data_IF_689306039232
#
_entry.id   IF_689306039232
#
_cell.length_a   1.000
_cell.length_b   1.000
_cell.length_c   1.000
_cell.angle_alpha   90.00
_cell.angle_beta   90.00
_cell.angle_gamma   90.00
#
_symmetry.space_group_name_H-M   'P 1'
#
loop_
_entity.id
_entity.type
_entity.pdbx_description
1 polymer ?
#
# COMPACT_ATOMS: atom_id res chain seq x y z
N UNK A 1 -5.69 0.20 -10.29
CA UNK A 1 -5.68 0.21 -8.41
C UNK A 1 -5.74 -1.07 -8.31
N UNK A 2 -4.41 -1.58 -7.67
CA UNK A 2 -4.36 -3.08 -7.16
C UNK A 2 -4.82 -3.06 -5.86
N UNK A 3 -5.98 -3.59 -5.50
CA UNK A 3 -5.81 -3.89 -3.54
C UNK A 3 -5.28 -4.99 -3.26
N UNK A 4 -3.82 -4.83 -2.76
CA UNK A 4 -3.22 -6.32 -2.00
C UNK A 4 -3.45 -5.80 -0.76
N UNK A 5 -3.69 -7.45 -0.16
CA UNK A 5 -3.38 -7.40 1.19
C UNK A 5 -1.79 -6.90 1.69
N UNK A 6 -2.01 -6.07 2.02
CA UNK A 6 -0.86 -5.40 3.03
C UNK A 6 -0.93 -6.62 4.00
N UNK A 7 0.05 -6.69 4.40
CA UNK A 7 0.22 -8.07 5.35
C UNK A 7 0.71 -7.17 6.90
N UNK A 8 -0.33 -7.20 7.95
CA UNK A 8 -0.12 -6.61 8.81
C UNK A 8 1.17 -6.63 9.84
N UNK A 9 2.23 -6.51 10.12
CA UNK A 9 2.84 -6.93 10.83
C UNK A 9 2.66 -6.33 12.20
N UNK A 10 1.73 -7.32 13.02
CA UNK A 10 0.92 -6.44 14.99
C UNK A 10 2.62 -6.68 15.46
N UNK A 11 2.90 -5.38 15.98
CA UNK A 11 3.80 -4.99 17.00
C UNK A 11 3.13 -5.42 18.71
N UNK A 12 3.29 -6.65 19.03
CA UNK A 12 3.33 -6.78 20.55
C UNK A 12 3.67 -5.82 21.29
N UNK A 13 3.21 -5.62 22.10
CA UNK A 13 3.48 -4.15 23.43
C UNK A 13 3.96 -4.98 24.39
N UNK A 14 5.37 -5.31 24.37
CA UNK A 14 5.96 -6.20 25.71
C UNK A 14 5.36 -5.91 26.76
N UNK A 15 4.41 -6.01 27.89
CA UNK A 15 4.06 -6.35 28.98
C UNK A 15 4.97 -7.26 30.09
N UNK A 16 6.03 -6.88 30.24
CA UNK A 16 6.71 -8.03 31.08
C UNK A 16 5.82 -7.76 32.06
N UNK A 17 5.36 -9.30 33.02
CA UNK A 17 4.79 -10.07 34.23
C UNK A 17 5.78 -10.57 34.73
N UNK A 18 5.76 -10.23 35.84
CA UNK A 18 7.25 -11.10 36.52
C UNK A 18 5.97 -12.46 36.94
N UNK A 19 6.97 -13.77 36.63
CA UNK A 19 5.94 -15.21 37.11
C UNK A 19 6.52 -15.47 38.93
N UNK A 20 5.58 -15.23 39.12
CA UNK A 20 5.72 -15.77 40.84
C UNK A 20 5.12 -17.58 40.54
N UNK A 21 5.50 -18.66 40.61
CA UNK A 21 5.55 -19.67 40.87
C UNK A 21 4.61 -20.58 41.76
N UNK A 22 3.05 -20.67 41.47
CA UNK A 22 2.46 -22.10 42.32
C UNK A 22 2.15 -23.00 41.59
N UNK A 23 2.39 -24.00 41.77
CA UNK A 23 2.01 -25.30 40.98
C UNK A 23 1.10 -26.03 42.10
N UNK A 24 -0.11 -26.36 41.26
CA UNK A 24 -1.07 -27.03 41.80
C UNK A 24 -1.79 -27.74 40.78
N UNK A 25 -1.73 -29.17 40.31
CA UNK A 25 -2.10 -30.21 40.00
C UNK A 25 -3.66 -30.57 40.16
N UNK A 26 -4.50 -30.13 38.59
CA UNK A 26 -5.52 -30.80 38.78
C UNK A 26 -5.70 -31.03 37.45
N UNK A 27 -5.99 -32.03 36.92
CA UNK A 27 -6.49 -32.71 35.53
C UNK A 27 -8.00 -32.57 35.92
N UNK A 28 -8.05 -31.76 34.47
CA UNK A 28 -9.57 -31.22 34.38
C UNK A 28 -9.64 -31.37 32.39
N UNK A 29 -10.10 -31.72 32.05
CA UNK A 29 -10.11 -32.04 30.20
C UNK A 29 -11.24 -31.32 29.99
N UNK A 30 -10.91 -30.11 29.24
CA UNK A 30 -11.32 -29.32 28.85
C UNK A 30 -11.35 -29.59 27.50
N UNK A 31 -12.19 -30.28 26.64
CA UNK A 31 -12.44 -29.82 25.06
C UNK A 31 -12.24 -28.97 24.36
N UNK A 32 -12.05 -28.49 23.53
CA UNK A 32 -11.51 -27.18 23.29
C UNK A 32 -12.85 -27.52 21.65
N UNK A 33 -13.89 -27.12 21.90
CA UNK A 33 -14.72 -26.70 20.75
C UNK A 33 -13.89 -25.82 20.25
N UNK A 34 -13.39 -26.24 18.98
CA UNK A 34 -13.22 -25.55 17.62
C UNK A 34 -14.50 -25.85 17.23
N UNK A 35 -15.25 -24.12 17.12
CA UNK A 35 -16.16 -24.87 16.07
C UNK A 35 -16.04 -24.73 14.93
N UNK A 36 -15.78 -25.79 14.15
CA UNK A 36 -14.94 -25.62 12.91
C UNK A 36 -16.96 -25.06 12.20
N UNK A 37 -16.62 -23.79 11.27
CA UNK A 37 -17.64 -23.55 10.71
C UNK A 37 -18.63 -24.21 9.51
N UNK A 38 -19.51 -24.53 10.06
CA UNK A 38 -20.59 -25.48 9.43
C UNK A 38 -20.63 -25.65 7.52
N UNK A 39 -20.01 -26.31 6.69
CA UNK A 39 -20.45 -26.48 5.47
C UNK A 39 -21.38 -26.33 5.32
N UNK A 40 -22.14 -25.10 4.36
CA UNK A 40 -23.44 -25.47 4.31
C UNK A 40 -24.43 -23.92 4.72
N UNK A 41 -23.68 -23.24 5.15
CA UNK A 41 -24.75 -22.02 5.74
C UNK A 41 -24.98 -21.07 4.48
N UNK A 42 -26.53 -20.84 4.15
CA UNK A 42 -27.01 -20.55 2.93
C UNK A 42 -26.12 -18.33 3.57
N UNK A 43 -25.75 -17.95 2.54
CA UNK A 43 -25.31 -16.50 3.04
C UNK A 43 -26.47 -15.79 3.76
N UNK A 44 -26.66 -14.75 4.80
CA UNK A 44 -27.29 -14.33 5.35
C UNK A 44 -27.81 -13.02 4.67
N UNK A 45 -28.46 -13.06 4.04
CA UNK A 45 -29.48 -11.76 3.58
C UNK A 45 -28.87 -10.62 3.69
N UNK A 46 -28.70 -9.83 2.83
CA UNK A 46 -27.91 -8.57 3.21
C UNK A 46 -28.09 -7.45 4.04
N UNK A 47 -29.80 -6.90 4.13
CA UNK A 47 -30.14 -6.16 4.78
C UNK A 47 -30.14 -7.18 6.57
N UNK A 48 -30.45 -8.32 6.46
CA UNK A 48 -30.15 -9.17 8.11
C UNK A 48 -28.43 -8.93 8.28
N UNK A 49 -27.87 -8.87 7.89
CA UNK A 49 -26.05 -8.85 7.61
C UNK A 49 -25.47 -7.32 8.23
N UNK A 50 -26.33 -6.38 7.85
CA UNK A 50 -26.00 -4.94 7.62
C UNK A 50 -26.33 -4.89 9.27
N UNK A 51 -27.55 -5.65 9.78
CA UNK A 51 -27.91 -5.15 11.10
C UNK A 51 -26.75 -5.68 12.56
N UNK A 52 -26.46 -7.30 11.76
CA UNK A 52 -24.81 -7.26 12.54
C UNK A 52 -23.82 -6.44 12.66
N UNK A 53 -23.81 -5.94 11.30
CA UNK A 53 -22.72 -5.05 11.34
C UNK A 53 -23.07 -3.84 12.19
N UNK A 54 -24.10 -3.60 12.00
CA UNK A 54 -24.36 -2.13 12.86
C UNK A 54 -24.31 -2.48 14.64
N UNK A 55 -24.60 -3.57 15.07
CA UNK A 55 -24.42 -3.70 16.38
C UNK A 55 -23.12 -3.73 16.46
N UNK A 56 -21.92 -4.43 15.57
CA UNK A 56 -20.78 -5.06 15.91
C UNK A 56 -20.17 -3.29 15.66
N UNK A 57 -20.48 -2.44 15.16
CA UNK A 57 -19.64 -1.39 15.29
C UNK A 57 -20.13 -0.37 16.41
N UNK A 58 -21.24 -0.39 16.89
CA UNK A 58 -21.71 0.53 17.95
C UNK A 58 -21.15 -0.40 19.10
N UNK A 59 -20.76 -1.84 19.23
CA UNK A 59 -19.87 -2.45 20.49
C UNK A 59 -18.28 -1.83 20.05
N UNK A 60 -18.01 -1.61 19.36
CA UNK A 60 -16.62 -1.19 18.74
C UNK A 60 -16.34 0.41 19.15
N UNK A 61 -17.80 0.62 19.87
CA UNK A 61 -17.02 2.45 20.32
C UNK A 61 -17.77 3.53 19.20
N UNK A 62 -18.54 3.06 17.83
CA UNK A 62 -18.53 3.89 16.63
C UNK A 62 -20.00 4.73 17.22
N UNK A 63 -20.20 6.01 16.87
CA UNK A 63 -21.56 6.19 17.87
C UNK A 63 -22.57 5.81 16.88
N UNK A 64 -23.51 5.33 17.54
CA UNK A 64 -25.18 5.11 16.19
C UNK A 64 -25.72 5.96 15.50
N UNK A 65 -25.79 7.23 15.86
CA UNK A 65 -25.94 8.16 14.83
C UNK A 65 -24.84 8.04 13.35
N UNK A 66 -24.03 7.88 13.33
CA UNK A 66 -22.74 7.68 12.79
C UNK A 66 -23.18 7.03 11.68
N UNK A 67 -23.18 5.31 12.43
CA UNK A 67 -23.48 4.08 11.82
C UNK A 67 -24.71 3.98 10.85
N UNK A 68 -25.93 4.70 11.63
CA UNK A 68 -27.70 4.59 11.39
C UNK A 68 -27.09 5.52 9.81
N UNK A 69 -26.70 6.72 10.26
CA UNK A 69 -26.68 7.69 8.96
C UNK A 69 -25.79 7.15 7.90
N UNK A 70 -24.90 6.50 7.77
CA UNK A 70 -23.86 5.79 6.93
C UNK A 70 -24.56 4.58 6.07
N UNK A 71 -25.55 3.64 7.06
CA UNK A 71 -26.13 2.72 6.19
C UNK A 71 -27.52 3.16 5.58
N UNK A 72 -28.33 4.07 5.63
CA UNK A 72 -29.11 4.80 5.13
C UNK A 72 -29.27 4.37 3.43
N UNK A 73 -30.14 3.20 3.38
CA UNK A 73 -30.47 3.06 1.79
C UNK A 73 -29.28 2.25 1.09
N UNK A 74 -28.48 1.41 2.15
CA UNK A 74 -27.24 1.09 1.30
C UNK A 74 -27.72 -0.98 0.90
N UNK A 75 -27.36 -0.93 -0.16
CA UNK A 75 -27.63 -1.79 -1.06
C UNK A 75 -26.68 -2.63 -1.85
N UNK A 76 -26.08 -3.33 -2.23
CA UNK A 76 -25.51 -4.38 -2.83
C UNK A 76 -24.96 -3.53 -4.21
N UNK A 77 -23.56 -2.99 -4.64
CA UNK A 77 -23.55 -2.43 -5.60
C UNK A 77 -22.55 -3.39 -6.77
N UNK A 78 -23.40 -3.93 -8.05
CA UNK A 78 -23.39 -4.78 -8.47
C UNK A 78 -22.15 -4.11 -9.79
N UNK A 79 -21.95 -2.90 -9.79
CA UNK A 79 -20.47 -2.38 -10.11
C UNK A 79 -19.46 -2.48 -9.79
N UNK A 80 -19.39 -2.54 -8.09
CA UNK A 80 -18.13 -2.92 -7.35
C UNK A 80 -18.29 -4.87 -7.16
N UNK A 81 -18.62 -5.47 -7.69
CA UNK A 81 -18.75 -7.03 -7.51
C UNK A 81 -18.07 -7.35 -9.01
N UNK A 82 -18.76 -6.35 -9.60
CA UNK A 82 -18.05 -6.86 -11.71
C UNK A 82 -16.63 -6.05 -11.61
N UNK A 83 -16.63 -4.94 -10.67
CA UNK A 83 -14.89 -4.62 -10.49
C UNK A 83 -14.13 -5.62 -10.17
N UNK A 84 -14.23 -6.04 -8.74
CA UNK A 84 -13.10 -7.35 -8.19
C UNK A 84 -13.62 -8.64 -9.08
N UNK A 85 -14.31 -9.04 -10.41
CA UNK A 85 -13.84 -9.74 -11.16
C UNK A 85 -13.37 -9.93 -12.13
N UNK A 86 -13.39 -8.67 -12.47
CA UNK A 86 -12.17 -8.03 -13.44
C UNK A 86 -11.23 -7.16 -13.54
N UNK A 87 -10.30 -7.73 -12.52
CA UNK A 87 -9.09 -7.42 -12.18
C UNK A 87 -7.80 -7.39 -13.38
N UNK A 88 -7.78 -6.39 -14.29
CA UNK A 88 -7.41 -6.15 -15.40
C UNK A 88 -5.85 -6.15 -15.61
N UNK A 89 -4.96 -5.92 -13.98
CA UNK A 89 -3.77 -6.12 -13.79
C UNK A 89 -2.83 -7.30 -13.34
N UNK A 90 -3.51 -8.14 -14.12
CA UNK A 90 -3.23 -9.51 -14.49
C UNK A 90 -2.68 -9.56 -15.69
N UNK A 91 -2.82 -9.03 -16.88
CA UNK A 91 -2.83 -8.96 -18.17
C UNK A 91 -1.89 -8.47 -18.81
N UNK A 92 -1.71 -7.17 -18.43
CA UNK A 92 -0.47 -6.63 -19.14
C UNK A 92 1.48 -7.35 -18.87
N UNK A 93 1.26 -7.23 -19.62
CA UNK A 93 3.32 -7.23 -19.31
C UNK A 93 4.21 -6.20 -18.63
N UNK A 94 5.30 -6.35 -17.93
CA UNK A 94 5.57 -5.39 -17.31
C UNK A 94 6.33 -3.95 -18.04
N UNK A 95 6.78 -3.99 -19.58
CA UNK A 95 6.80 -3.38 -20.35
C UNK A 95 5.42 -2.45 -20.40
N UNK A 96 4.66 -3.07 -20.68
CA UNK A 96 3.02 -2.18 -21.04
C UNK A 96 2.58 -1.53 -20.07
N UNK A 97 3.15 -1.80 -18.80
CA UNK A 97 2.36 -1.67 -17.74
C UNK A 97 3.37 -0.05 -17.28
N UNK A 98 4.81 -0.25 -17.49
CA UNK A 98 5.26 1.03 -17.19
C UNK A 98 5.04 2.11 -18.50
N UNK A 99 5.07 2.07 -19.74
CA UNK A 99 4.36 2.67 -20.63
C UNK A 99 3.32 3.28 -20.24
N UNK A 100 2.09 2.77 -19.77
CA UNK A 100 0.91 3.48 -19.34
C UNK A 100 1.32 4.31 -18.10
N UNK A 101 2.20 4.21 -17.80
CA UNK A 101 2.31 4.33 -16.31
C UNK A 101 3.29 5.63 -15.97
N UNK A 102 4.89 5.70 -16.74
CA UNK A 102 5.96 6.48 -16.36
C UNK A 102 6.18 6.66 -17.77
N UNK A 103 4.74 7.74 -17.94
CA UNK A 103 5.24 8.72 -19.15
C UNK A 103 6.13 9.90 -19.33
N UNK A 104 6.71 10.17 -20.50
CA UNK A 104 7.45 11.76 -20.55
C UNK A 104 6.27 12.93 -19.94
N UNK A 105 5.08 12.94 -20.06
CA UNK A 105 4.04 13.42 -20.24
C UNK A 105 3.48 13.89 -18.33
N UNK A 106 3.29 12.60 -17.80
CA UNK A 106 3.39 12.44 -16.53
C UNK A 106 4.63 12.95 -15.54
N UNK A 107 5.64 12.75 -16.14
CA UNK A 107 7.22 13.23 -15.40
C UNK A 107 7.30 14.65 -15.48
N UNK A 108 6.98 15.26 -16.99
CA UNK A 108 7.02 16.60 -17.48
C UNK A 108 5.78 17.06 -15.91
N UNK A 109 4.05 16.87 -15.57
CA UNK A 109 3.90 17.51 -14.92
C UNK A 109 4.33 17.03 -13.52
N UNK A 110 4.92 16.26 -13.10
CA UNK A 110 5.23 15.65 -11.78
C UNK A 110 6.31 16.91 -11.15
N UNK A 111 7.15 17.07 -12.27
CA UNK A 111 8.10 18.35 -11.98
C UNK A 111 7.66 19.61 -12.08
N UNK A 112 6.41 20.18 -12.09
CA UNK A 112 5.49 21.60 -12.45
C UNK A 112 5.38 21.49 -10.98
N UNK A 113 4.84 19.88 -10.64
CA UNK A 113 4.27 20.15 -9.05
C UNK A 113 5.05 20.45 -7.96
N UNK A 114 6.15 19.33 -8.23
CA UNK A 114 7.38 19.40 -7.39
C UNK A 114 7.74 20.80 -7.53
N UNK A 115 8.30 21.61 -8.52
CA UNK A 115 8.20 23.06 -8.44
C UNK A 115 7.82 23.84 -7.26
N UNK A 116 6.49 23.90 -7.92
CA UNK A 116 5.27 24.75 -7.73
C UNK A 116 4.99 24.34 -5.85
N UNK A 117 5.19 23.33 -5.38
CA UNK A 117 5.31 23.20 -3.86
C UNK A 117 6.29 22.74 -3.37
N UNK A 118 7.53 23.54 -4.08
CA UNK A 118 9.39 22.66 -3.24
C UNK A 118 9.00 22.92 -1.78
N UNK A 119 8.81 24.45 -1.56
CA UNK A 119 9.26 24.43 0.10
C UNK A 119 8.38 23.84 1.00
N UNK A 120 6.54 23.09 0.76
CA UNK A 120 5.75 22.29 1.33
C UNK A 120 6.60 21.14 1.15
N UNK A 121 7.01 20.60 0.58
CA UNK A 121 7.49 19.56 0.18
C UNK A 121 8.62 19.43 0.95
N UNK A 122 9.54 19.90 0.84
CA UNK A 122 10.70 20.16 1.40
C UNK A 122 10.77 19.67 3.10
N UNK A 123 9.95 21.07 3.58
CA UNK A 123 9.12 20.76 5.07
C UNK A 123 8.51 19.40 5.80
N UNK A 124 7.91 18.62 4.61
CA UNK A 124 7.49 17.26 4.75
C UNK A 124 8.46 16.46 4.93
N UNK A 125 8.99 16.53 3.62
CA UNK A 125 10.22 15.64 3.79
C UNK A 125 11.64 15.80 4.43
N UNK A 126 12.22 16.98 5.23
CA UNK A 126 12.53 16.87 6.98
C UNK A 126 11.83 16.38 7.40
N UNK A 127 10.71 17.00 7.95
CA UNK A 127 9.99 15.87 9.30
C UNK A 127 10.04 14.63 9.23
N UNK A 128 9.87 14.24 8.11
CA UNK A 128 9.18 12.45 8.08
C UNK A 128 10.40 11.70 7.59
N UNK A 129 11.94 12.41 7.36
CA UNK A 129 12.63 11.85 6.98
C UNK A 129 12.64 11.15 5.68
N UNK A 130 12.02 11.50 4.27
CA UNK A 130 12.02 11.22 3.37
C UNK A 130 12.07 11.52 2.21
N UNK A 131 12.50 11.62 0.83
CA UNK A 131 13.17 12.23 0.33
C UNK A 131 11.97 12.47 -1.19
N UNK A 132 11.96 14.27 -1.25
CA UNK A 132 10.08 14.41 -1.74
C UNK A 132 9.84 14.33 -2.82
N UNK A 133 10.94 13.80 -4.04
CA UNK A 133 10.46 13.61 -5.45
C UNK A 133 9.40 12.23 -5.08
N UNK A 134 9.77 11.61 -4.21
CA UNK A 134 8.57 9.95 -4.00
C UNK A 134 7.57 10.70 -3.51
N UNK A 135 7.65 11.94 -2.70
CA UNK A 135 5.52 12.12 -2.32
C UNK A 135 4.89 12.72 -3.76
N UNK A 136 5.74 13.10 -4.58
CA UNK A 136 4.62 13.68 -5.86
C UNK A 136 4.76 12.29 -6.82
N UNK A 137 6.05 11.45 -7.09
CA UNK A 137 5.45 10.07 -7.22
C UNK A 137 4.97 9.04 -7.12
N UNK A 138 4.88 9.09 -5.82
CA UNK A 138 2.81 8.82 -5.33
C UNK A 138 1.65 9.47 -6.02
N UNK A 139 1.44 10.16 -5.36
CA UNK A 139 0.44 11.05 -5.91
C UNK A 139 0.30 11.03 -7.38
N UNK A 140 1.14 11.27 -8.13
CA UNK A 140 0.89 10.85 -9.42
C UNK A 140 0.49 9.51 -9.86
N UNK A 141 0.77 8.58 -9.48
CA UNK A 141 0.19 7.04 -9.78
C UNK A 141 -0.53 6.74 -8.90
N UNK A 142 -0.89 7.13 -7.89
CA UNK A 142 -2.55 6.76 -7.32
C UNK A 142 -3.56 7.47 -7.48
N UNK A 143 -3.42 8.97 -7.87
CA UNK A 143 -4.56 9.53 -8.15
C UNK A 143 -4.28 10.72 -9.48
N UNK A 144 -3.55 10.39 -10.20
CA UNK A 144 -3.13 11.45 -10.92
C UNK A 144 -3.24 12.63 -10.60
N UNK A 145 -2.01 13.29 -9.82
CA UNK A 145 -2.43 14.10 -9.33
C UNK A 145 -3.97 14.68 -8.46
N UNK A 146 -4.38 13.85 -7.88
CA UNK A 146 -5.60 14.23 -7.52
C UNK A 146 -6.91 13.96 -7.81
N UNK A 147 -6.78 13.88 -9.14
CA UNK A 147 -7.53 14.07 -10.33
C UNK A 147 -8.86 12.78 -10.21
N UNK A 148 -7.76 12.20 -10.06
CA UNK A 148 -8.72 10.21 -10.37
C UNK A 148 -8.78 9.59 -8.77
N UNK A 149 -9.73 10.61 -7.85
CA UNK A 149 -10.06 9.49 -6.81
C UNK A 149 -11.02 8.34 -6.77
N UNK A 150 -11.36 8.12 -7.50
CA UNK A 150 -12.52 7.65 -7.79
C UNK A 150 -14.03 8.66 -7.07
N UNK A 151 -15.48 7.52 -7.89
CA UNK A 151 -16.94 8.32 -6.82
C UNK A 151 -17.73 6.99 -6.92
N UNK A 152 -17.20 6.08 -5.82
CA UNK A 152 -18.07 5.12 -5.54
C UNK A 152 -18.14 5.31 -3.79
N UNK A 153 -19.28 4.89 -3.62
CA UNK A 153 -19.33 5.49 -2.02
C UNK A 153 -18.50 4.58 -1.49
N UNK A 154 -17.78 5.02 -0.27
CA UNK A 154 -16.80 3.95 0.65
C UNK A 154 -17.48 3.08 1.32
N UNK A 155 -18.82 3.38 2.04
CA UNK A 155 -19.38 2.48 2.86
C UNK A 155 -20.11 1.67 1.87
N UNK A 156 -21.01 2.00 0.90
CA UNK A 156 -21.45 1.15 -0.32
C UNK A 156 -20.84 0.07 -0.38
N UNK A 157 -19.46 0.07 -1.19
CA UNK A 157 -18.38 -0.66 -2.03
C UNK A 157 -18.13 -2.03 -0.74
N UNK A 158 -17.46 -1.19 0.23
CA UNK A 158 -16.88 -1.68 1.59
C UNK A 158 -18.63 -3.29 2.14
N UNK A 159 -19.74 -2.64 1.72
CA UNK A 159 -20.31 -3.29 2.69
C UNK A 159 -20.45 -4.36 1.73
N UNK A 160 -20.62 -4.04 0.20
CA UNK A 160 -20.42 -5.24 -0.83
C UNK A 160 -19.57 -6.23 -0.74
N UNK A 161 -18.26 -5.87 -0.69
CA UNK A 161 -17.40 -6.54 -0.92
C UNK A 161 -17.20 -7.65 0.28
N UNK A 162 -17.47 -6.75 1.86
CA UNK A 162 -17.57 -7.47 2.80
C UNK A 162 -18.47 -8.57 3.25
N UNK A 163 -19.94 -8.28 2.39
CA UNK A 163 -20.74 -9.57 2.57
C UNK A 163 -20.64 -10.57 1.21
N UNK A 164 -19.78 -9.98 0.45
CA UNK A 164 -19.27 -11.38 -0.72
C UNK A 164 -18.27 -12.00 -0.12
N UNK A 165 -18.56 -13.49 0.21
CA UNK A 165 -17.71 -14.68 1.09
C UNK A 165 -16.47 -14.77 0.71
N UNK A 166 -15.60 -14.07 -0.65
CA UNK A 166 -14.13 -14.39 -0.93
C UNK A 166 -12.99 -14.00 0.16
N UNK A 167 -13.47 -12.49 0.52
CA UNK A 167 -12.82 -11.78 1.09
C UNK A 167 -13.38 -10.92 2.37
N UNK A 168 -14.21 -11.48 2.85
CA UNK A 168 -15.27 -10.75 3.96
C UNK A 168 -14.96 -10.09 5.19
N UNK A 169 -13.68 -11.28 5.69
CA UNK A 169 -12.74 -10.48 6.92
C UNK A 169 -12.42 -9.32 6.66
N UNK A 170 -11.41 -9.48 5.67
CA UNK A 170 -10.55 -7.94 4.91
C UNK A 170 -11.65 -7.10 5.20
N UNK A 171 -12.74 -6.97 4.47
CA UNK A 171 -13.30 -6.20 3.91
C UNK A 171 -14.22 -5.74 4.93
N UNK A 172 -14.82 -6.78 6.09
CA UNK A 172 -15.25 -5.97 7.29
C UNK A 172 -15.01 -5.15 7.80
N UNK A 173 -13.51 -5.69 8.39
CA UNK A 173 -11.97 -4.60 8.65
C UNK A 173 -12.16 -3.13 8.21
N UNK A 174 -12.38 -3.17 6.86
CA UNK A 174 -11.96 -2.09 6.24
C UNK A 174 -13.20 -1.38 6.10
N UNK A 175 -14.81 -1.59 6.50
CA UNK A 175 -16.36 -1.24 6.33
C UNK A 175 -16.21 -0.61 8.17
N UNK A 176 -15.25 -1.28 8.99
CA UNK A 176 -15.33 -0.90 10.46
C UNK A 176 -14.49 0.12 10.22
N UNK A 177 -13.44 0.34 9.86
CA UNK A 177 -12.16 1.40 9.93
C UNK A 177 -12.84 2.89 9.32
N UNK A 178 -14.23 2.32 8.32
CA UNK A 178 -14.15 3.26 7.50
C UNK A 178 -15.50 4.36 7.99
N UNK A 179 -16.30 3.47 8.77
CA UNK A 179 -17.52 4.24 9.59
C UNK A 179 -16.71 5.33 11.24
N UNK A 180 -15.26 4.91 11.81
CA UNK A 180 -14.69 5.36 12.61
C UNK A 180 -14.58 6.88 11.90
N UNK A 181 -13.46 6.50 10.70
CA UNK A 181 -12.69 7.53 9.54
C UNK A 181 -14.08 8.88 9.83
N UNK A 182 -15.66 8.20 9.63
CA UNK A 182 -16.67 9.28 9.63
C UNK A 182 -17.10 9.55 10.88
N UNK A 183 -17.34 9.02 12.15
CA UNK A 183 -17.13 9.32 13.11
C UNK A 183 -16.66 10.58 13.86
N UNK A 184 -14.39 9.92 13.20
CA UNK A 184 -13.95 10.68 13.84
C UNK A 184 -13.96 12.52 13.17
N UNK A 185 -15.43 12.54 12.20
CA UNK A 185 -15.52 13.70 11.88
C UNK A 185 -14.64 14.30 10.62
N UNK A 186 -13.88 13.73 9.78
CA UNK A 186 -12.61 13.90 9.28
C UNK A 186 -13.05 14.07 7.71
N UNK A 187 -14.26 13.64 7.26
CA UNK A 187 -14.69 13.84 5.70
C UNK A 187 -16.45 13.70 6.19
N UNK A 188 -17.31 14.76 5.45
CA UNK A 188 -18.53 14.61 5.48
C UNK A 188 -18.88 13.14 4.93
N UNK A 189 -20.13 12.42 5.12
CA UNK A 189 -20.79 11.44 4.64
C UNK A 189 -20.84 11.73 2.61
N UNK A 190 -21.07 12.64 2.41
CA UNK A 190 -21.56 13.06 0.63
C UNK A 190 -20.42 13.27 0.02
N UNK A 191 -19.63 13.27 0.91
CA UNK A 191 -18.17 13.25 0.16
C UNK A 191 -17.31 12.03 0.49
N UNK A 192 -17.38 11.18 1.23
CA UNK A 192 -17.20 9.76 1.55
C UNK A 192 -17.22 9.29 0.38
N UNK A 193 -16.48 9.43 -0.68
CA UNK A 193 -16.18 8.70 -1.78
C UNK A 193 -14.83 8.40 -2.45
N UNK A 194 -15.02 6.91 -3.08
CA UNK A 194 -12.98 6.33 -3.37
C UNK A 194 -13.51 5.51 -4.33
N UNK A 195 -11.93 4.62 -4.60
CA UNK A 195 -12.33 3.69 -5.66
C UNK A 195 -13.03 2.34 -5.22
N UNK A 196 -14.02 1.41 -6.15
CA UNK A 196 -14.60 0.80 -5.94
C UNK A 196 -14.14 -0.34 -4.73
N UNK A 197 -13.29 -0.33 -4.52
CA UNK A 197 -12.69 -1.73 -3.17
C UNK A 197 -12.13 -0.80 -2.12
N UNK A 198 -12.94 0.39 -1.81
CA UNK A 198 -12.28 1.22 -0.59
C UNK A 198 -11.37 2.36 -0.41
N UNK A 199 -10.38 2.20 -1.89
CA UNK A 199 -9.12 3.05 -1.45
C UNK A 199 -9.88 4.87 -1.78
N UNK A 200 -9.50 5.63 -0.84
CA UNK A 200 -9.85 6.38 -0.22
C UNK A 200 -8.61 8.08 -0.82
N UNK A 201 -9.61 8.84 -1.13
CA UNK A 201 -9.00 10.36 -1.79
C UNK A 201 -7.66 10.11 -2.43
N UNK A 202 -6.56 11.01 -2.29
CA UNK A 202 -5.34 11.35 -3.36
C UNK A 202 -4.54 10.85 -3.46
N UNK A 203 -4.24 10.06 -2.33
CA UNK A 203 -3.06 9.02 -1.82
C UNK A 203 -3.63 7.13 -1.70
N UNK A 204 -4.99 7.22 -2.46
CA UNK A 204 -5.69 5.87 -2.34
C UNK A 204 -5.58 4.76 -1.34
N UNK A 205 -5.46 5.74 0.20
CA UNK A 205 -5.60 4.88 1.60
C UNK A 205 -6.98 3.95 1.38
N UNK A 206 -6.54 3.07 2.11
CA UNK A 206 -7.57 2.07 2.53
C UNK A 206 -8.19 2.27 4.18
N UNK A 207 -9.10 2.73 4.31
CA UNK A 207 -9.92 2.84 5.73
C UNK A 207 -8.73 2.33 7.15
N UNK A 208 -8.45 1.63 7.06
CA UNK A 208 -7.18 1.36 7.76
C UNK A 208 -6.29 1.69 8.05
N UNK A 209 -5.42 2.16 6.22
CA UNK A 209 -4.38 2.55 6.76
C UNK A 209 -4.73 4.48 6.54
N UNK A 210 -5.53 4.81 6.35
CA UNK A 210 -6.02 6.50 7.39
C UNK A 210 -6.00 5.96 8.18
N UNK A 211 -6.60 5.30 9.28
CA UNK A 211 -6.40 5.69 10.77
C UNK A 211 -4.89 5.58 11.28
N UNK A 212 -4.30 4.78 10.65
CA UNK A 212 -3.23 4.29 11.14
C UNK A 212 -1.89 5.66 10.50
N UNK A 213 -1.90 6.17 9.64
CA UNK A 213 -1.18 6.97 9.03
C UNK A 213 -1.36 8.39 8.50
N UNK A 214 -2.67 8.37 8.47
CA UNK A 214 -3.14 9.79 7.79
C UNK A 214 -2.78 10.71 8.90
N UNK A 215 -2.16 12.02 8.32
CA UNK A 215 -1.89 13.48 9.08
C UNK A 215 -2.38 14.36 8.78
N UNK A 216 -2.56 15.17 9.59
CA UNK A 216 -3.33 16.84 9.82
C UNK A 216 -1.94 17.80 9.41
N UNK A 217 -1.44 17.76 8.72
CA UNK A 217 -0.16 18.53 8.19
C UNK A 217 -0.13 20.06 9.11
N UNK A 218 -1.58 21.00 8.34
CA UNK A 218 -1.46 22.11 8.55
C UNK A 218 -2.29 22.37 9.91
N UNK A 219 -2.53 21.81 10.89
CA UNK A 219 -3.26 21.90 12.03
C UNK A 219 -4.91 22.47 12.28
N UNK A 220 -5.21 21.94 10.88
CA UNK A 220 -7.19 22.57 11.15
C UNK A 220 -7.84 21.46 12.29
N UNK A 221 -7.30 20.27 12.26
CA UNK A 221 -7.89 19.57 12.47
C UNK A 221 -8.46 17.92 12.68
N UNK A 222 -8.28 18.23 11.31
CA UNK A 222 -8.79 17.15 10.29
C UNK A 222 -7.65 16.41 9.34
N UNK A 223 -8.10 15.33 9.42
CA UNK A 223 -6.94 14.79 8.20
C UNK A 223 -7.46 14.76 6.44
N UNK A 224 -7.97 15.66 6.15
CA UNK A 224 -8.21 15.64 4.64
C UNK A 224 -6.87 15.30 3.35
N UNK A 225 -7.29 13.89 3.49
CA UNK A 225 -6.46 13.72 2.46
C UNK A 225 -7.69 13.55 0.96
N UNK A 226 -8.40 14.31 1.09
CA UNK A 226 -9.17 14.43 -0.47
C UNK A 226 -9.20 15.60 -1.14
N UNK A 227 -8.63 16.52 -0.36
CA UNK A 227 -8.87 17.87 -0.92
C UNK A 227 -7.59 18.84 -0.35
N UNK A 228 -6.90 18.15 0.42
CA UNK A 228 -5.86 19.05 1.57
C UNK A 228 -4.45 17.94 0.85
N UNK A 229 -3.50 18.93 0.24
CA UNK A 229 -2.30 18.32 -0.35
C UNK A 229 -1.02 18.16 0.49
N UNK A 230 -1.64 19.15 1.25
CA UNK A 230 -0.40 18.97 2.25
C UNK A 230 -0.68 17.36 3.54
N UNK A 231 -1.59 17.24 3.56
CA UNK A 231 -2.28 16.11 4.38
C UNK A 231 -2.00 14.97 3.44
N UNK A 232 -2.63 15.33 2.08
CA UNK A 232 -1.73 13.82 1.02
C UNK A 232 -0.30 13.42 1.36
N UNK A 233 0.33 14.68 1.24
CA UNK A 233 1.53 14.68 1.13
C UNK A 233 2.12 14.30 2.31
N UNK A 234 2.06 14.53 3.73
CA UNK A 234 2.59 14.18 5.21
C UNK A 234 2.09 13.01 5.28
N UNK A 235 0.97 12.43 4.61
CA UNK A 235 0.46 11.24 5.16
C UNK A 235 1.13 9.99 4.53
N UNK A 236 1.07 10.16 3.22
CA UNK A 236 2.64 9.15 2.13
C UNK A 236 3.62 9.46 2.72
N UNK A 237 3.84 10.58 3.18
CA UNK A 237 5.57 10.72 3.97
C UNK A 237 5.45 9.80 5.44
N UNK A 238 4.81 10.01 5.80
CA UNK A 238 4.18 8.97 7.41
C UNK A 238 4.23 7.67 7.20
N UNK A 239 3.57 7.24 6.39
CA UNK A 239 3.20 5.93 5.58
C UNK A 239 4.69 5.32 5.80
N UNK A 240 5.58 5.68 4.54
CA UNK A 240 6.89 5.51 4.37
C UNK A 240 7.96 5.55 5.07
N UNK A 241 7.84 6.34 6.31
CA UNK A 241 8.73 6.75 7.47
C UNK A 241 8.67 5.22 8.57
N UNK A 242 7.07 5.22 8.80
CA UNK A 242 6.47 4.16 9.51
C UNK A 242 7.07 2.72 9.28
N UNK A 243 6.94 2.52 7.81
CA UNK A 243 7.75 1.54 7.16
C UNK A 243 8.98 1.22 6.53
N UNK A 244 9.72 1.84 7.57
CA UNK A 244 11.15 1.74 7.32
C UNK A 244 12.17 1.97 6.03
N UNK A 245 11.26 3.77 5.49
CA UNK A 245 12.07 4.26 4.83
C UNK A 245 13.76 4.46 5.39
N UNK A 246 14.72 4.89 4.21
CA UNK A 246 15.80 5.49 4.28
C UNK A 246 16.29 6.29 3.77
N UNK A 247 16.14 7.99 4.24
CA UNK A 247 16.35 8.81 3.78
C UNK A 247 17.32 8.57 3.03
N UNK A 248 17.99 9.50 1.59
CA UNK A 248 19.17 9.10 1.05
C UNK A 248 19.98 7.92 0.50
N UNK A 249 18.36 6.66 0.21
CA UNK A 249 19.11 5.66 -0.60
C UNK A 249 18.20 5.46 -1.05
N UNK A 250 18.91 5.00 -2.31
CA UNK A 250 17.67 5.02 -3.57
C UNK A 250 16.85 3.71 -3.64
N UNK A 251 15.79 3.79 -4.72
CA UNK A 251 14.87 2.13 -4.46
C UNK A 251 15.13 1.17 -5.60
N UNK A 252 16.47 1.60 -6.17
CA UNK A 252 17.07 0.93 -6.69
C UNK A 252 17.30 1.15 -8.08
N UNK A 253 17.92 0.63 -9.24
CA UNK A 253 18.33 1.16 -10.97
C UNK A 253 18.09 0.00 -11.33
N UNK A 254 17.49 0.56 -12.97
CA UNK A 254 17.73 -0.29 -14.10
C UNK A 254 18.90 -0.66 -14.66
N UNK A 255 18.65 -1.48 -15.20
CA UNK A 255 20.58 -2.55 -15.13
C UNK A 255 20.28 -3.29 -16.76
N UNK A 256 21.51 -3.35 -17.32
CA UNK A 256 21.37 -3.89 -18.33
C UNK A 256 21.92 -5.58 -18.08
N UNK A 257 21.26 -6.78 -18.78
CA UNK A 257 21.48 -7.99 -18.85
C UNK A 257 22.10 -8.24 -19.82
N UNK A 258 23.56 -8.50 -19.98
CA UNK A 258 24.61 -8.53 -20.99
C UNK A 258 24.52 -10.00 -21.53
N UNK A 259 24.16 -11.10 -20.06
CA UNK A 259 24.37 -12.36 -20.77
C UNK A 259 23.23 -13.02 -19.97
N UNK A 260 23.04 -14.24 -20.46
CA UNK A 260 21.61 -15.53 -19.36
C UNK A 260 22.26 -15.59 -18.39
N UNK A 261 21.28 -15.04 -17.26
CA UNK A 261 21.55 -15.42 -15.69
C UNK A 261 21.02 -16.45 -15.16
N UNK A 262 21.38 -17.72 -14.72
CA UNK A 262 20.81 -18.04 -13.77
C UNK A 262 19.86 -17.89 -12.44
N UNK A 263 18.93 -17.20 -12.44
CA UNK A 263 18.37 -16.25 -11.25
C UNK A 263 17.21 -17.52 -10.17
N UNK A 264 17.70 -18.98 -10.76
CA UNK A 264 17.08 -19.73 -9.62
C UNK A 264 17.91 -20.11 -8.70
N UNK A 265 19.30 -19.91 -8.66
CA UNK A 265 20.70 -20.37 -8.07
C UNK A 265 20.56 -18.90 -7.02
N UNK A 266 19.99 -17.77 -7.60
CA UNK A 266 19.96 -16.82 -6.69
C UNK A 266 18.91 -16.23 -5.97
N UNK A 267 17.88 -17.29 -5.85
CA UNK A 267 16.50 -16.66 -5.13
C UNK A 267 16.94 -17.14 -3.69
N UNK A 268 16.31 -16.89 -2.23
CA UNK A 268 16.56 -17.25 -1.31
C UNK A 268 16.19 -18.08 -0.64
N UNK A 269 16.35 -18.64 -0.12
CA UNK A 269 16.46 -19.72 0.91
C UNK A 269 14.64 -19.83 1.59
N UNK A 270 14.46 -18.93 1.73
CA UNK A 270 13.28 -18.04 2.39
C UNK A 270 12.41 -16.91 1.79
N UNK A 271 11.03 -17.03 1.74
CA UNK A 271 10.58 -15.56 1.59
C UNK A 271 9.49 -15.45 2.42
N UNK A 272 9.89 -13.93 3.04
CA UNK A 272 9.05 -13.58 4.24
C UNK A 272 7.95 -13.80 4.11
N UNK A 273 6.91 -14.11 4.62
CA UNK A 273 5.37 -14.39 4.80
C UNK A 273 4.78 -12.32 4.72
N UNK A 274 3.91 -11.98 3.38
CA UNK A 274 3.48 -11.18 2.93
C UNK A 274 3.31 -10.66 1.91
N UNK A 275 3.99 -9.86 1.32
CA UNK A 275 4.10 -9.46 -0.16
C UNK A 275 4.23 -10.17 -1.39
N UNK A 276 3.62 -10.67 -2.14
CA UNK A 276 3.80 -12.26 -2.74
C UNK A 276 4.83 -11.47 -4.04
N UNK A 277 5.17 -9.83 -4.20
CA UNK A 277 6.25 -10.02 -5.41
C UNK A 277 7.26 -10.31 -4.71
N UNK A 278 7.46 -9.95 -3.46
CA UNK A 278 9.16 -10.47 -2.79
C UNK A 278 9.80 -11.72 -2.96
N UNK A 279 8.68 -12.83 -3.57
CA UNK A 279 8.78 -14.18 -4.62
C UNK A 279 9.75 -14.28 -5.75
N UNK A 280 9.75 -13.00 -6.11
CA UNK A 280 10.04 -12.38 -7.59
C UNK A 280 11.81 -12.19 -7.28
N UNK A 281 12.41 -11.54 -6.55
CA UNK A 281 13.36 -10.98 -5.90
C UNK A 281 14.31 -12.15 -5.51
N UNK A 282 15.58 -12.41 -6.35
CA UNK A 282 16.76 -12.75 -5.63
C UNK A 282 16.73 -12.28 -4.24
N UNK A 283 18.36 -12.89 -3.39
CA UNK A 283 18.86 -12.49 -2.27
C UNK A 283 19.89 -11.51 -2.86
N UNK A 284 20.13 -10.30 -2.30
CA UNK A 284 20.92 -9.42 -2.10
C UNK A 284 22.29 -9.26 -2.78
N UNK A 285 22.90 -8.90 -3.29
CA UNK A 285 24.51 -8.99 -3.69
C UNK A 285 25.10 -7.66 -3.60
N UNK A 286 26.08 -7.49 -3.86
CA UNK A 286 26.85 -6.26 -4.07
C UNK A 286 26.63 -5.98 -5.70
N UNK A 287 27.28 -4.77 -6.24
CA UNK A 287 27.04 -3.93 -7.34
C UNK A 287 28.27 -4.89 -8.36
N UNK A 288 29.30 -5.35 -7.51
CA UNK A 288 30.50 -5.85 -7.71
C UNK A 288 30.52 -7.63 -8.25
N UNK A 289 29.57 -7.99 -7.37
CA UNK A 289 29.01 -9.43 -7.64
C UNK A 289 27.92 -9.35 -8.37
N UNK A 290 26.83 -8.97 -8.55
CA UNK A 290 26.37 -7.91 -9.98
C UNK A 290 26.97 -8.06 -11.29
N UNK A 291 28.07 -6.67 -11.55
CA UNK A 291 28.70 -7.06 -12.61
C UNK A 291 29.54 -7.99 -12.96
N UNK A 292 30.16 -8.89 -12.57
CA UNK A 292 30.57 -10.17 -12.22
C UNK A 292 29.77 -11.50 -13.14
N UNK A 293 27.96 -11.22 -12.82
CA UNK A 293 27.68 -12.23 -13.39
C UNK A 293 26.50 -11.27 -14.85
N UNK A 294 27.49 -10.22 -15.73
CA UNK A 294 26.65 -9.72 -16.81
C UNK A 294 25.65 -8.70 -16.41
N UNK A 295 25.58 -8.33 -14.94
CA UNK A 295 24.38 -7.09 -14.88
C UNK A 295 24.87 -5.85 -14.57
N UNK A 296 24.91 -5.73 -15.19
CA UNK A 296 25.57 -3.67 -15.78
C UNK A 296 24.83 -2.72 -15.19
N UNK A 297 24.90 -2.45 -14.49
CA UNK A 297 24.00 -0.76 -14.07
C UNK A 297 25.10 0.18 -15.32
N UNK A 298 24.36 1.47 -15.50
CA UNK A 298 24.85 2.94 -15.99
C UNK A 298 25.64 3.17 -14.84
N UNK A 299 27.59 3.84 -15.40
CA UNK A 299 28.01 4.35 -14.86
C UNK A 299 27.85 4.91 -13.89
N UNK A 300 27.10 6.01 -14.03
CA UNK A 300 26.18 7.46 -13.20
C UNK A 300 25.72 7.07 -12.35
N UNK A 301 24.73 5.87 -12.11
CA UNK A 301 24.09 5.68 -11.19
C UNK A 301 24.96 4.24 -10.28
N UNK A 302 25.81 3.60 -11.05
CA UNK A 302 27.06 3.32 -9.51
C UNK A 302 28.01 3.85 -8.95
N UNK A 303 27.98 4.56 -9.85
CA UNK A 303 28.75 6.05 -8.91
C UNK A 303 27.70 6.76 -7.44
N UNK A 304 26.71 6.92 -7.97
CA UNK A 304 25.90 8.00 -6.78
C UNK A 304 26.00 6.91 -5.41
N UNK A 305 26.65 8.22 -4.60
CA UNK A 305 26.47 7.63 -3.44
C UNK A 305 25.09 7.40 -2.55
N UNK A 306 24.45 7.52 -2.97
CA UNK A 306 23.02 6.68 -2.54
C UNK A 306 22.86 5.54 -3.25
N UNK A 307 23.44 4.81 -3.81
CA UNK A 307 23.81 3.86 -4.48
C UNK A 307 25.01 2.80 -4.24
N UNK A 308 26.27 3.46 -3.81
CA UNK A 308 27.57 2.75 -3.56
C UNK A 308 27.88 2.07 -2.39
N UNK A 309 28.21 1.48 -2.31
CA UNK A 309 28.29 0.36 -0.65
C UNK A 309 26.80 -0.53 -0.48
N UNK A 310 26.06 -0.11 -1.18
CA UNK A 310 24.89 -1.06 -0.74
C UNK A 310 25.00 -2.64 -1.87
N UNK A 311 23.89 -3.69 -1.02
CA UNK A 311 23.35 -5.01 -1.37
C UNK A 311 22.11 -4.55 -2.09
N UNK A 312 21.90 -5.18 -3.86
CA UNK A 312 20.61 -5.42 -4.06
C UNK A 312 20.17 -6.59 -4.51
N UNK A 313 18.79 -6.40 -4.10
CA UNK A 313 18.26 -7.78 -5.42
C UNK A 313 17.66 -7.48 -6.44
N UNK A 314 18.05 -8.33 -7.46
CA UNK A 314 17.56 -8.08 -8.95
C UNK A 314 15.46 -8.57 -8.58
N UNK A 315 15.01 -8.07 -9.25
CA UNK A 315 13.59 -8.23 -9.76
C UNK A 315 13.79 -9.45 -10.88
N UNK A 316 13.64 -10.20 -10.59
CA UNK A 316 13.67 -11.59 -11.52
C UNK A 316 12.82 -11.52 -13.23
N UNK A 317 13.63 -10.81 -14.34
CA UNK A 317 12.69 -10.24 -15.15
C UNK A 317 12.39 -11.92 -15.78
N UNK A 318 11.48 -11.50 -17.27
CA UNK A 318 10.86 -12.13 -17.39
C UNK A 318 12.15 -12.63 -18.74
N UNK A 319 11.17 -14.34 -19.28
CA UNK A 319 11.98 -14.78 -20.44
C UNK A 319 12.89 -13.88 -21.26
N UNK A 320 13.88 -13.57 -22.06
CA UNK A 320 14.26 -12.62 -23.27
C UNK A 320 13.99 -11.13 -23.08
N UNK A 321 13.82 -10.63 -21.72
CA UNK A 321 13.81 -9.64 -20.91
C UNK A 321 15.56 -9.00 -20.97
N UNK A 322 16.39 -7.32 -21.74
CA UNK A 322 17.64 -7.49 -21.60
C UNK A 322 17.36 -6.35 -20.81
N UNK A 323 16.78 -5.56 -20.01
CA UNK A 323 16.78 -5.03 -19.01
C UNK A 323 16.12 -5.01 -17.54
N UNK A 324 16.55 -5.13 -16.63
CA UNK A 324 16.68 -5.98 -14.60
C UNK A 324 16.28 -4.34 -14.31
N UNK A 325 15.70 -4.86 -12.83
CA UNK A 325 15.74 -3.98 -12.12
C UNK A 325 16.32 -4.37 -10.74
N UNK A 326 17.98 -3.73 -10.38
CA UNK A 326 18.44 -4.10 -9.24
C UNK A 326 17.45 -3.07 -8.24
N UNK A 327 16.97 -3.74 -6.93
CA UNK A 327 16.19 -3.31 -5.96
C UNK A 327 16.83 -3.07 -4.36
N UNK A 328 16.59 -2.08 -3.78
CA UNK A 328 17.18 -1.63 -2.38
C UNK A 328 16.12 -1.64 -1.65
N UNK A 329 16.14 -1.08 0.00
CA UNK A 329 15.36 -1.18 0.72
C UNK A 329 14.13 -0.50 0.99
N UNK A 330 14.42 0.69 -0.07
CA UNK A 330 13.44 1.90 0.12
C UNK A 330 12.01 0.94 -1.54
N UNK A 331 12.84 0.23 -2.34
CA UNK A 331 11.79 -0.47 -2.54
C UNK A 331 11.07 -1.30 -1.78
N UNK A 332 11.22 -1.99 -0.97
CA UNK A 332 10.75 -2.89 -0.21
C UNK A 332 9.34 -2.30 0.52
N UNK A 333 9.75 -1.02 1.11
CA UNK A 333 8.73 0.22 1.50
C UNK A 333 8.33 0.66 0.55
N UNK A 334 8.24 1.10 -0.74
CA UNK A 334 7.12 1.11 -1.86
C UNK A 334 6.40 -0.26 -1.53
N UNK A 335 7.11 -1.28 -1.81
CA UNK A 335 5.78 -2.72 -1.73
C UNK A 335 5.13 -2.66 -0.41
N UNK A 336 5.13 -2.17 0.57
CA UNK A 336 4.14 -2.17 1.73
C UNK A 336 3.55 -1.58 1.15
N UNK A 337 3.39 -0.15 0.47
CA UNK A 337 2.13 0.70 -0.03
C UNK A 337 1.02 0.14 -1.36
N UNK A 338 2.07 -1.09 -1.80
CA UNK A 338 1.20 -1.70 -3.14
C UNK A 338 2.20 -2.61 -3.80
N UNK A 339 1.95 -3.80 -2.67
CA UNK A 339 2.60 -5.70 -2.97
C UNK A 339 2.46 -5.78 -4.85
N UNK A 340 3.23 -4.95 -5.50
CA UNK A 340 2.98 -5.28 -6.68
C UNK A 340 4.65 -4.59 -7.65
N UNK A 341 5.74 -6.02 -7.59
CA UNK A 341 6.78 -5.33 -8.50
C UNK A 341 6.67 -4.08 -9.77
N UNK A 342 5.80 -4.18 -10.04
CA UNK A 342 5.65 -2.74 -11.48
C UNK A 342 5.47 -1.48 -11.17
N UNK A 343 4.02 -1.86 -10.21
CA UNK A 343 3.90 -0.56 -8.98
C UNK A 343 5.31 0.42 -8.37
N UNK A 344 6.09 -0.62 -8.20
CA UNK A 344 7.09 0.02 -6.93
C UNK A 344 8.05 0.13 -7.95
N UNK A 345 8.57 -0.10 -9.34
CA UNK A 345 9.65 0.41 -10.69
C UNK A 345 8.76 1.67 -10.77
N UNK A 346 7.59 1.86 -11.30
CA UNK A 346 6.85 3.01 -11.75
C UNK A 346 7.44 3.86 -10.91
N UNK A 347 6.98 3.88 -9.43
CA UNK A 347 7.22 4.80 -8.42
C UNK A 347 8.36 5.27 -8.93
N UNK A 348 9.72 4.41 -8.14
CA UNK A 348 10.95 4.46 -8.63
C UNK A 348 11.64 4.73 -9.68
N UNK A 349 10.89 4.86 -10.47
CA UNK A 349 11.32 5.34 -12.26
C UNK A 349 10.68 7.11 -12.27
N UNK A 350 9.97 7.78 -11.86
CA UNK A 350 9.04 8.51 -11.85
C UNK A 350 9.87 9.28 -10.65
N UNK A 351 10.22 9.17 -9.73
CA UNK A 351 11.01 10.06 -8.61
C UNK A 351 12.25 10.26 -9.04
N UNK A 352 12.85 9.13 -9.62
CA UNK A 352 14.01 9.77 -10.58
C UNK A 352 13.94 10.59 -11.75
N UNK A 353 13.09 10.21 -12.61
CA UNK A 353 12.90 11.48 -14.04
C UNK A 353 12.20 13.15 -12.83
N UNK A 354 11.93 13.11 -11.94
CA UNK A 354 11.22 14.45 -11.35
C UNK A 354 13.04 14.85 -11.09
N UNK A 355 13.91 14.42 -10.37
CA UNK A 355 15.00 15.45 -10.48
C UNK A 355 16.15 15.62 -11.58
N UNK A 356 15.61 14.74 -12.67
CA UNK A 356 17.00 14.20 -13.52
C UNK A 356 17.11 15.39 -14.33
N UNK A 357 16.32 16.06 -14.89
CA UNK A 357 16.15 17.57 -15.30
C UNK A 357 16.19 19.00 -14.09
N UNK A 358 16.69 19.15 -13.32
CA UNK A 358 16.67 19.92 -12.26
C UNK A 358 18.08 20.47 -12.03
N UNK A 359 18.96 19.98 -13.29
CA UNK A 359 20.28 20.92 -13.88
C UNK A 359 20.14 21.95 -14.72
#
# INVERSE_FOLDING_TARGET
MVIIEAAWVHRRVGVRATLTLCVSLLLGGLASFATAAEPGAQPKAFALWLVDIREQAIAQGISAATVDAAFVGVEPDQRVLRADSRQPEFVQTFEQYLQGRVTPARAKAARVHYKENQALLERIAERYQIDAPYLIAFWALESNFGRLQGNFSIIRSLATLAHDQRRSAFFTRELMAALQVLDEGHVPLDEFVGGWAGAMGQNQFMPSSFLNFAQDFDGDGKKNIWSNTADVWASIAYYLSENKWQAGESWGMSVSIAEPVEFSKLMPMSVTPGCRALRHHTRPLSLVDWSAKGIVPAVEQAADPRVSGRKYAMVVPQAGETVGYLVGKNFRTILSYNCANKYAVSIGLLADMIVADSD
#
